data_IF_399665576330
#
_entry.id   IF_399665576330
#
_cell.length_a   1.000
_cell.length_b   1.000
_cell.length_c   1.000
_cell.angle_alpha   90.00
_cell.angle_beta   90.00
_cell.angle_gamma   90.00
#
_symmetry.space_group_name_H-M   'P 1'
#
loop_
_entity.id
_entity.type
_entity.pdbx_description
1 polymer ?
#
# COMPACT_ATOMS: atom_id res chain seq x y z
N UNK A 1 -8.91 -13.40 52.15
CA UNK A 1 -9.13 -13.20 50.75
C UNK A 1 -7.75 -13.40 50.07
N UNK A 2 -8.10 -13.81 49.06
CA UNK A 2 -6.58 -13.74 48.55
C UNK A 2 -6.91 -13.78 46.95
N UNK A 3 -8.42 -12.84 46.08
CA UNK A 3 -8.65 -13.09 44.88
C UNK A 3 -7.92 -11.61 44.01
N UNK A 4 -7.20 -10.81 44.36
CA UNK A 4 -6.69 -10.15 43.98
C UNK A 4 -5.54 -9.88 42.86
N UNK A 5 -4.75 -10.70 43.24
CA UNK A 5 -3.19 -10.98 42.67
C UNK A 5 -3.54 -11.40 41.70
N UNK A 6 -4.31 -13.21 41.80
CA UNK A 6 -5.05 -13.44 40.66
C UNK A 6 -5.28 -13.04 39.26
N UNK A 7 -6.22 -12.29 39.46
CA UNK A 7 -6.62 -11.35 38.26
C UNK A 7 -5.85 -10.53 37.61
N UNK A 8 -4.90 -9.55 38.47
CA UNK A 8 -3.72 -8.65 37.86
C UNK A 8 -3.07 -9.55 37.27
N UNK A 9 -2.31 -10.50 37.27
CA UNK A 9 -1.61 -11.41 36.82
C UNK A 9 -2.27 -11.98 35.57
N UNK A 10 -3.60 -12.00 35.67
CA UNK A 10 -4.31 -12.58 34.37
C UNK A 10 -4.42 -11.38 33.33
N UNK A 11 -4.82 -10.69 33.52
CA UNK A 11 -4.83 -9.20 33.12
C UNK A 11 -3.41 -8.57 32.04
N UNK A 12 -2.56 -8.71 33.04
CA UNK A 12 -1.07 -8.39 32.82
C UNK A 12 -1.02 -9.54 31.35
N UNK A 13 -0.72 -10.81 31.62
CA UNK A 13 -0.84 -11.66 30.43
C UNK A 13 -1.63 -11.67 29.19
N UNK A 14 -2.46 -10.59 29.39
CA UNK A 14 -3.37 -10.32 28.23
C UNK A 14 -3.46 -9.28 27.28
N UNK A 15 -2.42 -8.41 28.00
CA UNK A 15 -2.03 -7.34 26.87
C UNK A 15 -0.42 -7.99 26.37
N UNK A 16 0.15 -8.79 26.88
CA UNK A 16 1.31 -8.82 26.08
C UNK A 16 1.44 -9.64 25.01
N UNK A 17 0.00 -10.26 24.33
CA UNK A 17 -0.03 -10.82 23.28
C UNK A 17 -0.37 -10.27 21.90
N UNK A 18 -0.83 -8.97 22.16
CA UNK A 18 -1.33 -8.25 20.96
C UNK A 18 0.08 -7.44 19.88
N UNK A 19 0.38 -8.56 19.18
CA UNK A 19 1.03 -8.09 17.88
C UNK A 19 0.29 -6.47 17.41
N UNK A 20 2.02 -5.73 17.48
CA UNK A 20 1.45 -4.24 17.18
C UNK A 20 0.71 -3.99 15.78
N UNK A 21 -0.12 -3.78 15.33
CA UNK A 21 -1.31 -3.69 14.50
C UNK A 21 -0.69 -3.74 13.26
N UNK A 22 0.31 -2.60 13.36
CA UNK A 22 1.40 -2.35 12.29
C UNK A 22 2.67 -2.18 12.58
N UNK A 23 3.55 -2.69 12.14
CA UNK A 23 4.96 -2.86 12.20
C UNK A 23 5.29 -1.29 11.93
N UNK A 24 6.59 -1.01 12.21
CA UNK A 24 7.29 0.44 12.25
C UNK A 24 7.58 0.52 10.57
N UNK A 25 8.06 -0.21 9.89
CA UNK A 25 7.71 0.15 8.25
C UNK A 25 6.54 0.61 7.66
N UNK A 26 5.59 -0.19 8.37
CA UNK A 26 3.96 0.44 7.90
C UNK A 26 3.63 1.59 8.26
N UNK A 27 4.05 1.59 9.88
CA UNK A 27 3.72 3.33 10.46
C UNK A 27 4.32 4.52 9.10
N UNK A 28 5.76 4.42 8.93
CA UNK A 28 6.47 5.31 8.23
C UNK A 28 5.92 5.38 7.33
N UNK A 29 5.92 4.10 6.13
CA UNK A 29 4.64 3.91 4.84
C UNK A 29 3.69 5.00 4.94
N UNK A 30 2.50 4.58 5.83
CA UNK A 30 1.52 5.32 5.98
C UNK A 30 1.62 6.53 5.87
N UNK A 31 2.72 7.17 6.63
CA UNK A 31 2.88 8.58 7.33
C UNK A 31 3.73 9.11 5.31
N UNK A 32 4.19 8.40 5.11
CA UNK A 32 4.80 8.77 3.53
C UNK A 32 3.97 8.65 2.66
N UNK A 33 2.90 7.63 2.66
CA UNK A 33 1.21 7.49 1.80
C UNK A 33 0.81 9.11 1.75
N UNK A 34 0.19 9.49 2.98
CA UNK A 34 0.04 10.62 3.85
C UNK A 34 0.46 12.12 3.02
N UNK A 35 2.00 12.19 3.21
CA UNK A 35 2.36 12.79 2.89
C UNK A 35 2.82 13.41 1.25
N UNK A 36 2.61 12.28 0.62
CA UNK A 36 2.52 12.51 -0.62
C UNK A 36 1.20 12.78 -1.35
N UNK A 37 -0.15 12.32 -0.74
CA UNK A 37 -0.96 12.61 -0.96
C UNK A 37 -1.18 14.44 -0.30
N UNK A 38 -0.88 15.11 0.75
CA UNK A 38 -0.50 16.27 0.68
C UNK A 38 0.41 17.43 -0.24
N UNK A 39 1.45 16.67 -0.92
CA UNK A 39 1.81 16.99 -1.30
C UNK A 39 1.61 17.33 -3.46
N UNK A 40 1.00 16.09 -3.79
CA UNK A 40 -0.25 15.92 -5.08
C UNK A 40 -0.86 17.68 -4.96
N UNK A 41 -1.57 17.05 -3.67
CA UNK A 41 -2.56 18.07 -3.71
C UNK A 41 -2.29 19.53 -3.50
N UNK A 42 -1.08 20.05 -2.77
CA UNK A 42 -0.27 21.07 -3.08
C UNK A 42 -0.24 21.42 -4.39
N UNK A 43 0.81 20.47 -5.03
CA UNK A 43 0.90 20.47 -6.37
C UNK A 43 -0.25 21.09 -7.41
N UNK A 44 -1.16 20.12 -7.50
CA UNK A 44 -3.02 20.12 -8.30
C UNK A 44 -2.95 21.70 -8.03
N UNK A 45 -3.63 22.14 -6.66
CA UNK A 45 -3.42 23.21 -6.33
C UNK A 45 -2.42 24.63 -6.65
N UNK A 46 -1.21 24.62 -6.80
CA UNK A 46 -0.52 25.39 -7.19
C UNK A 46 -0.03 25.49 -8.84
N UNK A 47 -0.28 24.08 -8.88
CA UNK A 47 -0.42 24.01 -11.13
C UNK A 47 -1.85 25.03 -11.54
N UNK A 48 -3.00 24.64 -10.58
CA UNK A 48 -3.82 25.42 -11.34
C UNK A 48 -3.98 26.85 -11.10
N UNK A 49 -3.72 27.39 -9.84
CA UNK A 49 -3.40 29.04 -9.62
C UNK A 49 -2.22 29.49 -10.89
N UNK A 50 -1.39 28.58 -11.39
CA UNK A 50 -0.17 29.21 -11.78
C UNK A 50 -0.67 29.48 -13.02
N UNK A 51 -1.12 28.35 -13.80
CA UNK A 51 -2.22 28.14 -15.10
C UNK A 51 -3.40 29.50 -15.13
N UNK A 52 -4.10 30.02 -13.98
CA UNK A 52 -5.30 31.30 -13.95
C UNK A 52 -4.32 32.68 -13.91
N UNK A 53 -3.09 32.47 -14.80
CA UNK A 53 -2.68 33.92 -15.08
C UNK A 53 -3.53 34.26 -16.44
N UNK A 54 -4.01 35.83 -16.39
CA UNK A 54 -5.25 36.68 -16.91
C UNK A 54 -5.63 36.79 -18.52
N UNK A 55 -4.78 35.67 -18.99
CA UNK A 55 -4.43 35.97 -20.90
C UNK A 55 -4.88 34.82 -21.28
N UNK A 56 -6.35 34.43 -21.64
CA UNK A 56 -6.82 33.88 -22.94
C UNK A 56 -8.06 32.78 -21.93
N UNK A 57 -9.07 32.92 -22.12
CA UNK A 57 -10.37 31.92 -21.50
C UNK A 57 -10.72 30.93 -23.30
N UNK A 58 -9.35 30.91 -24.53
CA UNK A 58 -9.80 30.23 -24.89
C UNK A 58 -9.06 28.93 -24.71
N UNK A 59 -8.16 28.61 -23.50
CA UNK A 59 -7.07 27.55 -23.08
C UNK A 59 -7.82 27.11 -22.04
N UNK A 60 -8.95 27.40 -21.48
CA UNK A 60 -9.47 26.66 -20.24
C UNK A 60 -9.13 24.95 -20.51
N UNK A 61 -9.85 24.38 -21.47
CA UNK A 61 -10.14 23.12 -21.39
C UNK A 61 -8.45 22.37 -21.61
N UNK A 62 -7.45 23.23 -21.90
CA UNK A 62 -5.91 22.79 -22.48
C UNK A 62 -5.38 22.46 -20.91
N UNK A 63 -5.71 23.66 -20.52
CA UNK A 63 -5.43 24.16 -19.01
C UNK A 63 -5.54 22.70 -17.94
N UNK A 64 -7.21 22.67 -17.75
CA UNK A 64 -8.02 21.71 -16.86
C UNK A 64 -6.80 20.18 -17.81
N UNK A 65 -7.14 20.00 -18.61
CA UNK A 65 -6.69 18.10 -19.28
C UNK A 65 -5.03 18.28 -18.89
N UNK A 66 -4.19 19.46 -18.82
CA UNK A 66 -2.40 19.42 -18.28
C UNK A 66 -2.68 19.71 -16.84
N UNK A 67 -3.52 19.64 -16.28
CA UNK A 67 -3.32 19.70 -14.74
C UNK A 67 -3.90 18.59 -13.81
N UNK A 68 -4.76 18.18 -14.74
CA UNK A 68 -5.35 16.61 -14.85
C UNK A 68 -4.40 15.48 -14.85
N UNK A 69 -4.11 15.48 -16.39
CA UNK A 69 -2.97 14.96 -16.73
C UNK A 69 -1.17 14.56 -15.42
N UNK A 70 -1.11 16.15 -15.17
CA UNK A 70 -0.43 16.32 -14.09
C UNK A 70 -0.42 15.79 -13.02
N UNK A 71 -1.69 15.69 -12.52
CA UNK A 71 -2.09 14.98 -10.87
C UNK A 71 -1.63 13.82 -11.76
N UNK A 72 -2.26 13.44 -12.67
CA UNK A 72 -2.18 11.45 -12.74
C UNK A 72 -0.87 10.86 -12.98
N UNK A 73 -0.23 11.59 -13.24
CA UNK A 73 1.45 11.20 -13.51
C UNK A 73 2.40 11.71 -12.45
N UNK A 74 2.26 12.18 -11.70
CA UNK A 74 2.53 12.54 -10.51
C UNK A 74 2.11 11.31 -9.26
N UNK A 75 0.81 11.20 -9.21
CA UNK A 75 0.01 10.25 -8.53
C UNK A 75 0.59 8.76 -9.14
N UNK A 76 1.08 8.36 -10.65
CA UNK A 76 1.51 6.93 -10.56
C UNK A 76 3.06 6.86 -10.97
N UNK A 77 3.91 8.20 -10.40
CA UNK A 77 5.14 8.22 -10.04
C UNK A 77 4.96 7.69 -8.64
N UNK A 78 4.50 8.39 -7.35
CA UNK A 78 4.74 8.09 -6.20
C UNK A 78 3.96 6.61 -5.64
N UNK A 79 3.32 6.39 -6.24
CA UNK A 79 2.86 4.47 -6.54
C UNK A 79 4.36 3.81 -6.75
N UNK A 80 5.13 4.24 -7.55
CA UNK A 80 5.99 3.77 -8.09
C UNK A 80 7.31 3.76 -7.22
N UNK A 81 7.36 4.93 -6.62
CA UNK A 81 8.49 5.19 -6.08
C UNK A 81 8.15 4.65 -4.34
N UNK A 82 6.66 4.57 -4.38
CA UNK A 82 6.37 3.51 -2.98
C UNK A 82 6.46 2.38 -3.09
N UNK A 83 6.48 1.82 -4.30
CA UNK A 83 6.50 0.28 -4.67
C UNK A 83 8.24 -0.28 -4.43
N UNK A 84 9.05 0.55 -4.79
CA UNK A 84 10.63 0.60 -4.29
C UNK A 84 10.78 0.36 -2.93
N UNK A 85 10.51 1.60 -2.26
CA UNK A 85 10.65 1.82 -1.02
C UNK A 85 9.78 0.47 -0.40
N UNK A 86 8.91 0.21 -0.14
CA UNK A 86 8.62 -1.19 0.33
C UNK A 86 9.53 -2.48 -0.07
N UNK A 87 9.69 -2.72 -1.28
CA UNK A 87 10.56 -3.50 -1.78
C UNK A 87 12.12 -4.00 -1.23
N UNK A 88 12.07 -2.58 -0.83
CA UNK A 88 13.68 -2.23 -0.57
C UNK A 88 13.49 -2.51 1.37
N UNK A 89 12.65 -2.21 2.06
CA UNK A 89 12.24 -2.29 3.60
C UNK A 89 12.08 -3.74 3.35
N UNK A 90 11.32 -4.23 3.32
CA UNK A 90 11.13 -5.66 2.98
C UNK A 90 12.19 -6.77 2.81
N UNK A 91 13.15 -6.61 2.03
CA UNK A 91 14.67 -6.82 1.66
C UNK A 91 15.18 -6.93 2.90
N UNK A 92 15.24 -5.62 3.32
CA UNK A 92 16.17 -5.15 4.32
C UNK A 92 15.43 -5.48 5.82
N UNK A 93 14.42 -5.56 5.98
CA UNK A 93 13.94 -6.85 7.61
C UNK A 93 14.39 -8.27 7.03
N UNK A 94 14.34 -8.50 6.01
CA UNK A 94 14.97 -10.34 5.58
C UNK A 94 16.40 -10.37 5.64
N UNK A 95 16.80 -9.32 5.32
CA UNK A 95 18.52 -8.87 5.77
C UNK A 95 18.68 -9.49 7.47
N UNK A 96 17.98 -8.07 8.27
CA UNK A 96 18.26 -8.17 9.52
C UNK A 96 17.89 -9.32 10.02
N UNK A 97 17.08 -9.96 9.84
CA UNK A 97 16.37 -11.42 10.58
C UNK A 97 17.46 -12.38 10.02
N UNK A 98 18.07 -12.52 8.41
CA UNK A 98 18.95 -13.52 8.66
C UNK A 98 20.31 -13.46 9.61
N UNK A 99 20.65 -12.01 9.70
CA UNK A 99 21.61 -11.65 10.16
C UNK A 99 21.63 -11.79 11.65
N UNK A 100 20.60 -11.50 12.40
CA UNK A 100 20.49 -11.75 14.23
C UNK A 100 20.35 -13.35 14.20
N UNK A 101 19.82 -13.80 13.48
CA UNK A 101 19.88 -15.30 13.25
C UNK A 101 21.44 -16.18 13.41
N UNK A 102 22.10 -16.28 12.55
CA UNK A 102 23.65 -16.10 12.28
C UNK A 102 24.44 -15.25 12.98
N UNK A 103 24.33 -14.51 14.11
CA UNK A 103 24.90 -14.13 14.85
C UNK A 103 24.86 -14.15 16.27
N UNK A 104 23.65 -14.50 16.38
CA UNK A 104 22.78 -15.86 17.57
C UNK A 104 23.79 -16.31 18.23
N UNK A 105 24.17 -15.81 19.33
CA UNK A 105 25.01 -16.84 20.29
C UNK A 105 24.28 -18.32 20.65
N UNK A 106 23.61 -18.69 20.82
CA UNK A 106 22.77 -20.17 20.74
C UNK A 106 21.77 -20.01 19.70
N UNK A 107 21.97 -21.85 19.33
CA UNK A 107 20.71 -22.27 18.54
C UNK A 107 19.39 -21.97 18.95
N UNK A 108 19.02 -22.15 20.28
CA UNK A 108 17.98 -21.37 21.13
C UNK A 108 17.28 -20.16 20.46
N UNK A 109 18.42 -19.16 20.42
CA UNK A 109 18.30 -17.62 20.37
C UNK A 109 18.09 -17.23 18.60
N UNK A 110 18.41 -18.24 18.11
CA UNK A 110 18.57 -18.23 16.77
C UNK A 110 17.29 -18.46 16.30
N UNK A 111 16.93 -19.53 16.56
CA UNK A 111 15.70 -19.88 16.38
C UNK A 111 14.45 -19.15 17.30
N UNK A 112 14.46 -18.69 18.16
CA UNK A 112 13.42 -17.83 18.49
C UNK A 112 13.63 -16.48 17.53
N UNK A 113 14.79 -15.69 17.28
CA UNK A 113 14.91 -14.49 16.62
C UNK A 113 14.02 -15.33 14.91
N UNK A 114 14.39 -16.40 14.39
CA UNK A 114 13.51 -16.29 13.17
C UNK A 114 11.71 -16.94 13.37
N UNK A 115 11.36 -17.29 14.83
CA UNK A 115 10.24 -17.26 14.64
C UNK A 115 9.31 -15.84 15.08
N UNK A 116 9.86 -15.20 15.93
CA UNK A 116 9.04 -13.91 15.95
C UNK A 116 9.26 -13.04 13.98
N UNK A 117 9.85 -13.62 13.35
CA UNK A 117 9.68 -13.05 11.89
C UNK A 117 9.10 -13.92 11.43
N UNK A 118 8.85 -14.93 11.27
CA UNK A 118 6.84 -15.65 10.52
C UNK A 118 6.07 -14.80 11.20
N UNK A 119 4.92 -15.47 9.86
CA UNK A 119 3.69 -15.25 10.28
C UNK A 119 3.49 -15.66 11.39
N UNK A 120 1.72 -15.37 11.92
CA UNK A 120 1.20 -15.88 13.22
C UNK A 120 1.10 -17.19 12.43
N UNK A 121 0.48 -17.44 11.55
CA UNK A 121 -0.01 -19.00 11.10
C UNK A 121 0.98 -20.01 10.96
N UNK A 122 2.65 -19.37 10.51
CA UNK A 122 3.93 -20.30 10.44
C UNK A 122 4.62 -20.38 12.05
N UNK A 123 3.98 -19.33 13.40
CA UNK A 123 4.55 -19.58 14.41
C UNK A 123 3.95 -20.59 14.86
N UNK A 124 2.87 -20.94 14.78
CA UNK A 124 1.82 -21.94 15.14
C UNK A 124 1.87 -23.50 15.07
N UNK A 125 2.37 -23.20 13.90
CA UNK A 125 2.32 -24.48 12.69
C UNK A 125 3.86 -25.15 12.40
N UNK A 126 4.95 -24.50 12.69
CA UNK A 126 6.21 -24.93 12.86
C UNK A 126 6.83 -25.01 13.99
N UNK A 127 7.51 -26.42 14.03
CA UNK A 127 8.12 -26.78 15.49
C UNK A 127 9.06 -25.93 15.47
N UNK A 128 10.24 -25.82 16.76
CA UNK A 128 11.38 -25.35 17.16
C UNK A 128 12.52 -26.53 16.14
N UNK A 129 12.16 -27.37 16.11
CA UNK A 129 12.99 -28.45 15.62
C UNK A 129 12.92 -27.94 13.77
N UNK A 130 12.30 -28.01 13.46
CA UNK A 130 11.63 -27.75 11.93
C UNK A 130 12.20 -25.89 11.30
N UNK A 131 11.92 -25.11 12.63
CA UNK A 131 13.21 -23.94 12.58
C UNK A 131 14.44 -24.07 12.30
N UNK A 132 14.89 -25.01 13.38
CA UNK A 132 16.31 -25.21 13.12
C UNK A 132 16.70 -25.57 11.90
N UNK A 133 15.98 -27.14 11.51
CA UNK A 133 16.37 -26.91 10.08
C UNK A 133 16.33 -26.06 8.90
N UNK A 134 15.72 -25.68 8.70
CA UNK A 134 15.82 -24.05 8.01
C UNK A 134 17.14 -22.97 8.39
N UNK A 135 17.09 -23.22 9.82
CA UNK A 135 18.33 -21.93 10.31
C UNK A 135 19.62 -22.83 9.30
N UNK A 136 19.73 -24.39 9.67
CA UNK A 136 20.97 -25.10 9.19
C UNK A 136 21.21 -25.29 7.53
N UNK A 137 20.04 -24.81 6.91
CA UNK A 137 19.93 -25.10 5.62
C UNK A 137 20.59 -23.44 5.06
N UNK A 138 20.38 -22.55 5.79
CA UNK A 138 20.53 -20.90 5.41
C UNK A 138 21.93 -20.92 5.93
N UNK A 139 22.49 -21.24 7.01
CA UNK A 139 24.10 -21.25 7.36
C UNK A 139 24.60 -22.06 6.37
N UNK A 140 24.81 -22.96 5.64
CA UNK A 140 24.86 -23.59 4.38
C UNK A 140 24.81 -23.32 3.24
N UNK A 141 24.00 -22.47 2.94
CA UNK A 141 23.27 -21.72 1.82
C UNK A 141 24.58 -20.67 1.36
N UNK A 142 25.75 -20.53 0.71
CA UNK A 142 26.44 -20.08 -0.22
C UNK A 142 26.06 -18.83 -0.40
N UNK A 143 25.25 -17.82 -0.53
CA UNK A 143 24.47 -16.29 -0.48
C UNK A 143 23.26 -16.07 -0.37
N UNK A 144 23.67 -15.46 1.15
CA UNK A 144 22.71 -15.16 1.49
C UNK A 144 22.84 -13.14 1.14
N UNK A 145 22.19 -12.32 -0.01
CA UNK A 145 22.02 -11.31 0.03
C UNK A 145 23.11 -10.37 0.92
N UNK A 146 24.52 -9.80 0.97
CA UNK A 146 24.91 -9.17 1.40
C UNK A 146 24.49 -7.84 1.67
N UNK A 147 23.59 -7.67 1.30
CA UNK A 147 23.00 -5.71 1.33
C UNK A 147 21.53 -6.27 0.69
N UNK A 148 20.24 -5.02 1.13
CA UNK A 148 19.13 -5.25 0.82
C UNK A 148 19.55 -4.00 -0.52
N UNK A 149 19.72 -4.76 -1.81
CA UNK A 149 19.84 -3.57 -2.97
C UNK A 149 18.58 -3.86 -3.65
N UNK A 150 17.74 -2.59 -4.69
CA UNK A 150 17.32 -2.70 -5.71
C UNK A 150 17.54 -3.36 -6.83
N UNK A 151 17.15 -4.28 -7.76
CA UNK A 151 17.77 -5.01 -9.01
C UNK A 151 16.87 -4.09 -10.24
N UNK A 152 17.29 -4.37 -11.29
CA UNK A 152 16.83 -4.11 -12.73
C UNK A 152 15.27 -4.44 -12.34
N UNK A 153 15.04 -5.99 -11.89
CA UNK A 153 13.45 -6.30 -11.90
C UNK A 153 12.74 -5.80 -11.08
N UNK A 154 13.12 -5.23 -10.28
CA UNK A 154 12.40 -4.34 -8.80
C UNK A 154 12.00 -3.03 -9.91
N UNK A 155 13.13 -2.18 -10.13
CA UNK A 155 12.56 -0.68 -11.32
C UNK A 155 11.44 -1.43 -12.56
N UNK A 156 11.85 -2.79 -13.07
CA UNK A 156 11.00 -3.06 -13.98
C UNK A 156 9.16 -3.16 -13.62
N UNK A 157 9.46 -3.35 -11.97
CA UNK A 157 8.16 -3.72 -11.54
C UNK A 157 7.19 -2.32 -11.43
N UNK A 158 8.18 -1.52 -10.65
CA UNK A 158 7.85 0.30 -10.44
C UNK A 158 7.22 0.65 -11.78
N UNK A 159 8.04 0.29 -12.54
CA UNK A 159 7.25 1.02 -14.07
C UNK A 159 6.14 0.49 -14.71
N UNK A 160 5.84 -1.02 -14.00
CA UNK A 160 5.05 -1.51 -14.38
C UNK A 160 3.56 -0.85 -13.75
N UNK A 161 3.75 -1.13 -12.37
CA UNK A 161 2.98 -0.24 -11.47
C UNK A 161 2.30 1.70 -11.67
N UNK A 162 3.77 1.94 -12.10
CA UNK A 162 3.39 3.58 -13.17
C UNK A 162 2.25 3.30 -14.22
N UNK A 163 2.71 2.45 -15.19
CA UNK A 163 2.01 2.04 -16.06
C UNK A 163 0.31 2.08 -16.20
N UNK A 164 0.34 0.63 -14.98
CA UNK A 164 -1.25 0.35 -14.00
C UNK A 164 -1.93 1.80 -13.91
N UNK A 165 -1.07 2.41 -13.14
CA UNK A 165 -1.91 3.36 -12.21
C UNK A 165 -2.41 4.58 -13.43
N UNK A 166 -1.16 5.02 -14.13
CA UNK A 166 -1.92 6.17 -14.99
C UNK A 166 -2.81 5.45 -16.30
N UNK A 167 -2.83 4.54 -16.30
CA UNK A 167 -3.68 3.91 -17.54
C UNK A 167 -5.04 3.35 -16.85
N UNK A 168 -5.00 3.02 -15.64
CA UNK A 168 -6.60 2.65 -15.34
C UNK A 168 -6.93 4.13 -14.61
N UNK A 169 -6.47 4.81 -14.19
CA UNK A 169 -7.24 6.51 -14.01
C UNK A 169 -6.93 7.31 -15.14
N UNK A 170 -6.78 7.27 -16.04
CA UNK A 170 -6.71 7.85 -17.48
C UNK A 170 -8.34 7.80 -18.16
N UNK A 171 -9.34 6.79 -18.15
CA UNK A 171 -10.76 7.03 -18.47
C UNK A 171 -11.26 7.44 -17.71
N UNK A 172 -10.74 7.55 -16.60
CA UNK A 172 -11.72 8.15 -14.98
C UNK A 172 -11.60 9.65 -15.34
N UNK A 173 -10.16 10.14 -15.91
CA UNK A 173 -10.00 11.78 -16.16
C UNK A 173 -10.82 12.24 -17.20
N UNK A 174 -10.47 10.95 -18.69
CA UNK A 174 -11.20 11.54 -20.13
C UNK A 174 -12.35 12.22 -20.01
N UNK A 175 -13.61 12.09 -19.15
CA UNK A 175 -15.02 12.69 -19.35
C UNK A 175 -14.35 14.14 -19.52
N UNK A 176 -13.57 15.03 -18.69
CA UNK A 176 -13.14 16.23 -18.07
C UNK A 176 -12.67 16.68 -19.43
N UNK A 177 -12.11 15.71 -20.41
CA UNK A 177 -11.50 16.14 -21.93
C UNK A 177 -12.54 16.26 -22.56
N UNK A 178 -13.42 15.73 -22.96
CA UNK A 178 -14.63 15.27 -23.90
C UNK A 178 -16.08 16.43 -23.36
N UNK A 179 -15.99 16.59 -22.12
CA UNK A 179 -17.34 17.02 -21.72
C UNK A 179 -17.06 18.85 -21.59
N UNK A 180 -17.61 19.91 -21.36
CA UNK A 180 -17.25 21.18 -21.58
C UNK A 180 -18.28 21.29 -20.24
N UNK A 181 -19.45 20.70 -20.19
CA UNK A 181 -20.29 20.74 -18.52
C UNK A 181 -19.49 19.73 -17.70
N UNK A 182 -19.05 20.57 -16.73
CA UNK A 182 -18.62 19.83 -15.45
C UNK A 182 -19.24 19.02 -14.77
N UNK A 183 -20.68 19.44 -14.20
CA UNK A 183 -21.72 18.54 -13.62
C UNK A 183 -21.67 17.37 -14.35
N UNK A 184 -21.81 17.42 -15.57
CA UNK A 184 -22.32 16.27 -16.34
C UNK A 184 -20.95 15.31 -16.43
N UNK A 185 -19.50 15.99 -16.89
CA UNK A 185 -18.21 15.13 -16.42
C UNK A 185 -18.16 14.18 -15.17
N UNK A 186 -18.63 14.99 -14.33
CA UNK A 186 -18.37 14.56 -12.42
C UNK A 186 -19.17 13.27 -12.66
N UNK A 187 -20.15 13.14 -13.07
CA UNK A 187 -21.47 12.12 -12.88
C UNK A 187 -20.44 11.07 -13.80
N UNK A 188 -20.38 11.14 -15.17
CA UNK A 188 -20.04 9.88 -15.93
C UNK A 188 -18.36 9.80 -15.40
N UNK A 189 -17.80 10.53 -14.92
CA UNK A 189 -16.87 9.93 -14.21
C UNK A 189 -16.59 9.05 -12.90
N UNK A 190 -17.88 9.73 -12.03
CA UNK A 190 -18.15 8.85 -10.35
C UNK A 190 -18.63 7.45 -10.95
N UNK A 191 -19.73 7.64 -12.20
CA UNK A 191 -20.11 6.21 -12.63
C UNK A 191 -19.26 5.04 -13.04
N UNK A 192 -17.99 5.68 -13.80
CA UNK A 192 -16.86 5.27 -14.61
C UNK A 192 -15.89 4.63 -13.58
N UNK A 193 -15.68 5.14 -12.78
CA UNK A 193 -14.69 4.27 -11.59
C UNK A 193 -15.37 3.68 -10.26
N UNK A 194 -16.53 3.87 -10.15
CA UNK A 194 -17.66 2.61 -9.95
C UNK A 194 -17.47 1.32 -10.66
N UNK A 195 -17.31 1.57 -11.51
CA UNK A 195 -17.34 0.30 -12.61
C UNK A 195 -15.94 -0.38 -12.56
N UNK A 196 -15.21 0.12 -12.60
CA UNK A 196 -13.66 0.10 -12.76
C UNK A 196 -13.49 -0.44 -11.19
N UNK A 197 -13.88 0.04 -10.01
CA UNK A 197 -13.71 -0.40 -9.27
C UNK A 197 -14.84 -1.76 -8.48
N UNK A 198 -15.67 -2.20 -9.45
CA UNK A 198 -16.36 -3.08 -9.49
C UNK A 198 -15.50 -4.68 -10.19
N UNK A 199 -15.21 -4.06 -10.80
CA UNK A 199 -14.06 -5.03 -12.25
C UNK A 199 -13.11 -5.51 -11.39
N UNK A 200 -12.14 -4.56 -10.65
CA UNK A 200 -11.14 -4.69 -9.97
C UNK A 200 -11.31 -5.44 -8.62
N UNK A 201 -12.32 -5.29 -7.90
CA UNK A 201 -13.15 -6.04 -6.80
C UNK A 201 -13.43 -7.61 -7.30
N UNK A 202 -13.68 -7.18 -8.45
CA UNK A 202 -14.79 -9.24 -8.84
C UNK A 202 -13.00 -9.77 -9.20
N UNK A 203 -11.92 -9.44 -9.87
CA UNK A 203 -11.17 -9.71 -10.11
C UNK A 203 -10.26 -10.12 -9.39
N UNK A 204 -9.96 -9.13 -8.10
CA UNK A 204 -9.30 -9.50 -6.91
C UNK A 204 -10.01 -10.27 -6.08
N UNK A 205 -11.40 -10.70 -5.76
CA UNK A 205 -12.35 -11.87 -5.14
C UNK A 205 -11.72 -13.10 -5.81
N UNK A 206 -11.79 -13.30 -6.86
CA UNK A 206 -11.49 -14.70 -7.65
C UNK A 206 -9.91 -15.18 -7.43
N UNK A 207 -8.56 -13.83 -7.35
CA UNK A 207 -7.45 -14.45 -7.49
C UNK A 207 -7.24 -14.90 -5.99
N UNK A 208 -8.59 -14.14 -4.58
CA UNK A 208 -7.88 -14.17 -2.70
C UNK A 208 -9.03 -15.47 -3.12
N UNK A 209 -9.39 -16.01 -4.14
CA UNK A 209 -10.31 -17.41 -3.45
C UNK A 209 -11.69 -17.18 -2.42
N UNK A 210 -12.21 -15.85 -2.71
CA UNK A 210 -13.17 -15.24 -2.34
C UNK A 210 -14.38 -15.26 -3.53
N UNK A 211 -15.65 -14.99 -3.11
CA UNK A 211 -16.73 -14.90 -4.30
C UNK A 211 -16.49 -13.45 -4.76
N UNK A 212 -16.33 -13.87 -6.25
CA UNK A 212 -15.65 -12.64 -6.85
C UNK A 212 -16.67 -10.94 -7.16
N UNK A 213 -18.25 -12.03 -6.89
CA UNK A 213 -19.17 -10.64 -6.85
C UNK A 213 -18.81 -10.35 -5.45
N UNK A 214 -19.13 -10.74 -5.04
CA UNK A 214 -19.29 -10.10 -3.34
C UNK A 214 -18.25 -9.31 -3.24
N UNK A 215 -17.06 -9.80 -3.96
CA UNK A 215 -15.69 -8.47 -3.21
C UNK A 215 -16.03 -7.24 -4.12
N UNK A 216 -16.80 -7.54 -5.74
CA UNK A 216 -17.10 -6.69 -6.33
C UNK A 216 -17.77 -5.38 -5.82
N UNK A 217 -19.32 -6.24 -5.45
CA UNK A 217 -20.16 -5.56 -4.75
C UNK A 217 -19.39 -4.43 -3.67
N UNK A 218 -18.43 -4.85 -2.43
CA UNK A 218 -18.06 -4.46 -1.49
C UNK A 218 -17.30 -3.25 -1.59
N UNK A 219 -16.19 -3.46 -2.69
CA UNK A 219 -15.37 -2.39 -3.36
C UNK A 219 -16.13 -1.45 -4.33
N UNK A 220 -17.43 -1.43 -4.50
CA UNK A 220 -18.09 -0.57 -5.47
C UNK A 220 -18.71 0.40 -3.65
N UNK A 221 -19.29 -0.66 -3.18
CA UNK A 221 -19.70 -0.16 -1.62
C UNK A 221 -18.83 1.09 -1.35
N UNK A 222 -17.92 0.68 -0.84
CA UNK A 222 -16.31 1.19 -0.09
C UNK A 222 -16.48 2.65 -1.21
N UNK A 223 -16.31 2.64 -2.46
CA UNK A 223 -15.91 3.56 -3.24
C UNK A 223 -17.27 4.76 -3.25
N UNK A 224 -18.47 4.35 -3.07
CA UNK A 224 -19.61 5.26 -2.45
C UNK A 224 -19.66 6.28 -1.37
N UNK A 225 -19.16 5.11 -0.29
CA UNK A 225 -18.93 5.65 1.11
C UNK A 225 -18.19 7.18 0.72
N UNK A 226 -16.95 6.41 0.30
CA UNK A 226 -15.76 7.22 0.62
C UNK A 226 -16.27 8.36 -0.58
N UNK A 227 -16.89 8.47 -1.86
CA UNK A 227 -17.08 9.52 -2.36
C UNK A 227 -18.04 10.35 -1.45
N UNK A 228 -19.39 9.94 -0.71
CA UNK A 228 -20.21 10.45 -0.14
C UNK A 228 -19.45 10.96 1.27
N UNK A 229 -18.58 10.53 1.55
CA UNK A 229 -17.52 11.07 2.83
C UNK A 229 -17.18 12.15 2.04
N UNK A 230 -16.12 12.65 0.86
CA UNK A 230 -15.63 13.71 0.12
C UNK A 230 -16.80 14.97 -0.05
N UNK A 231 -17.88 14.27 -0.54
CA UNK A 231 -18.74 15.62 -0.64
C UNK A 231 -19.63 16.10 0.65
N UNK A 232 -19.38 15.11 1.54
CA UNK A 232 -19.76 15.97 2.64
C UNK A 232 -18.60 16.90 3.74
N UNK A 233 -17.79 16.83 2.57
CA UNK A 233 -16.26 17.50 3.68
C UNK A 233 -15.79 18.46 2.73
N UNK A 234 -16.91 18.87 1.74
CA UNK A 234 -16.87 20.33 0.74
C UNK A 234 -16.26 19.49 -0.91
N UNK A 235 -15.81 18.65 -1.23
CA UNK A 235 -15.59 18.75 -2.52
C UNK A 235 -16.55 18.05 -3.18
#
# INVERSE_FOLDING_TARGET
>A
MPGSQSESDAMEQADEGRDPALNVVDRVAEMCFGLFMALTFVGAVSSATSAASPTSGADAGHTMLVTALGCNLAWGLVDAIMFLVRTLADRGMRFKVATAAREAPTATEAVRAIRTALSPSAQLLLSDAEIDMLRQRMANAVELPERAKLNARDLLGSIRIFFIVVLSTFPVALPFVLLSDVPTALIVSRILTLIMLFVGGMALGRHAGFNGWATGLGMTALGVVLTMAVIALGG
#
